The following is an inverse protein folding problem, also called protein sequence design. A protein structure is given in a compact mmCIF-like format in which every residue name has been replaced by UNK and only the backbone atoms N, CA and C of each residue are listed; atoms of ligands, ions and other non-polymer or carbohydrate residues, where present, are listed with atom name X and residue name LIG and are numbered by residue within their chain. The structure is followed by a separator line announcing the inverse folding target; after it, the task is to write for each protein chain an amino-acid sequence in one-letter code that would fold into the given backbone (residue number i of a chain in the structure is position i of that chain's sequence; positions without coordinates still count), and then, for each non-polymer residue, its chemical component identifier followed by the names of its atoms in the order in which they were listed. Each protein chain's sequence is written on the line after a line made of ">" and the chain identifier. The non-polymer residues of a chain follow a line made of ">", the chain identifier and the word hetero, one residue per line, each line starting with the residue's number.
data_IF_875179368420
#
_entry.id   IF_875179368420
#
_cell.length_a   1.000
_cell.length_b   1.000
_cell.length_c   1.000
_cell.angle_alpha   90.00
_cell.angle_beta   90.00
_cell.angle_gamma   90.00
#
_symmetry.space_group_name_H-M   'P 1'
#
loop_
_entity.id
_entity.type
_entity.pdbx_description
1 polymer ?
#
# COMPACT_ATOMS: atom_id res chain seq x y z
N UNK A 1 12.80 -20.00 1.75
CA UNK A 1 11.61 -19.80 1.35
C UNK A 1 11.01 -18.75 1.93
N UNK A 2 9.58 -18.76 0.57
CA UNK A 2 8.91 -17.50 0.94
C UNK A 2 8.78 -17.78 2.16
N UNK A 3 8.46 -18.26 3.61
CA UNK A 3 7.46 -18.10 4.36
C UNK A 3 8.22 -17.00 5.57
N UNK A 4 9.47 -17.50 5.42
CA UNK A 4 10.61 -16.22 6.13
C UNK A 4 11.20 -15.03 5.44
N UNK A 5 10.55 -15.07 4.21
CA UNK A 5 10.91 -13.95 3.19
C UNK A 5 11.00 -12.38 4.02
N UNK A 6 12.18 -11.02 4.49
CA UNK A 6 12.13 -10.12 4.67
C UNK A 6 12.63 -9.24 3.60
N UNK A 7 12.01 -8.44 3.15
CA UNK A 7 12.40 -7.56 2.06
C UNK A 7 11.03 -7.04 1.21
N UNK A 8 11.29 -6.37 0.05
CA UNK A 8 9.77 -5.78 -0.44
C UNK A 8 9.64 -6.79 -1.44
N UNK A 9 8.11 -6.60 -1.54
CA UNK A 9 7.19 -7.18 -2.69
C UNK A 9 6.37 -6.16 -3.90
N UNK A 10 6.69 -6.44 -4.51
CA UNK A 10 6.10 -5.37 -5.47
C UNK A 10 4.28 -6.21 -6.11
N UNK A 11 3.12 -5.51 -6.00
CA UNK A 11 1.96 -5.61 -6.11
C UNK A 11 1.66 -4.80 -7.64
N UNK A 12 1.59 -5.41 -8.85
CA UNK A 12 1.03 -4.23 -9.90
C UNK A 12 -0.13 -4.64 -10.78
N UNK A 13 -0.85 -3.48 -11.02
CA UNK A 13 -2.46 -4.21 -11.42
C UNK A 13 -2.68 -2.57 -12.96
N UNK A 14 -3.17 -3.47 -13.39
CA UNK A 14 -4.26 -2.21 -14.54
C UNK A 14 -5.44 -2.13 -14.22
N UNK A 15 -6.06 -0.92 -13.86
CA UNK A 15 -7.49 -0.52 -13.40
C UNK A 15 -7.91 0.51 -14.73
N UNK A 16 -9.25 0.04 -15.14
CA UNK A 16 -9.38 1.20 -16.07
C UNK A 16 -10.81 1.84 -15.62
N UNK A 17 -10.41 3.10 -15.81
CA UNK A 17 -11.26 4.14 -14.71
C UNK A 17 -12.26 4.82 -15.72
N UNK A 18 -13.07 4.82 -15.51
CA UNK A 18 -14.15 5.29 -16.20
C UNK A 18 -13.99 7.09 -16.52
N UNK A 19 -14.36 7.68 -17.25
CA UNK A 19 -14.15 9.23 -17.23
C UNK A 19 -15.10 9.85 -16.43
N UNK A 20 -16.22 9.23 -15.95
CA UNK A 20 -17.57 9.60 -15.47
C UNK A 20 -17.10 9.38 -13.97
N UNK A 21 -16.36 8.67 -14.07
CA UNK A 21 -15.84 8.45 -12.19
C UNK A 21 -14.28 9.92 -11.88
N UNK A 22 -14.02 10.31 -12.76
CA UNK A 22 -13.06 11.45 -13.02
C UNK A 22 -13.66 12.92 -12.82
N UNK A 23 -14.76 13.08 -13.75
CA UNK A 23 -15.64 14.37 -13.42
C UNK A 23 -16.22 14.93 -12.42
N UNK A 24 -15.41 16.18 -12.59
CA UNK A 24 -15.93 17.10 -11.02
C UNK A 24 -17.04 17.25 -10.99
N UNK A 25 -17.66 17.42 -9.58
CA UNK A 25 -19.14 17.54 -9.74
C UNK A 25 -19.41 19.20 -9.97
N UNK A 26 -20.75 18.90 -11.16
CA UNK A 26 -20.77 20.63 -11.55
C UNK A 26 -21.36 21.29 -10.26
N UNK A 27 -21.15 21.96 -10.10
CA UNK A 27 -22.39 22.57 -8.91
C UNK A 27 -23.56 23.29 -9.72
N UNK A 28 -24.80 22.91 -9.63
CA UNK A 28 -26.11 23.21 -10.40
C UNK A 28 -26.44 24.40 -9.30
N UNK A 29 -26.29 25.27 -9.80
CA UNK A 29 -27.25 26.92 -9.09
C UNK A 29 -26.13 28.04 -9.30
N UNK A 30 -27.29 28.97 -9.83
CA UNK A 30 -26.91 30.19 -9.82
C UNK A 30 -26.27 31.29 -8.48
N UNK A 31 -26.38 30.93 -7.88
CA UNK A 31 -25.73 31.49 -6.11
C UNK A 31 -24.58 30.63 -5.34
N UNK A 32 -23.43 31.61 -5.38
CA UNK A 32 -22.15 31.22 -4.71
C UNK A 32 -21.02 30.24 -5.61
N UNK A 33 -19.96 30.89 -6.28
CA UNK A 33 -18.94 30.49 -6.59
C UNK A 33 -18.09 29.18 -5.58
N UNK A 34 -19.55 28.09 -5.21
CA UNK A 34 -18.58 27.01 -3.96
C UNK A 34 -17.39 26.04 -4.90
N UNK A 35 -16.07 26.51 -4.77
CA UNK A 35 -14.86 25.54 -5.30
C UNK A 35 -15.54 24.32 -4.88
N UNK A 36 -16.06 22.83 -5.75
CA UNK A 36 -16.14 21.69 -5.03
C UNK A 36 -14.95 21.44 -5.26
N UNK A 37 -13.94 20.86 -4.31
CA UNK A 37 -12.61 19.97 -3.95
C UNK A 37 -13.08 18.77 -4.38
N UNK A 38 -13.27 17.59 -5.45
CA UNK A 38 -12.79 16.10 -5.35
C UNK A 38 -11.41 15.75 -5.25
N UNK A 39 -11.52 14.85 -4.03
CA UNK A 39 -10.05 14.34 -3.50
C UNK A 39 -10.55 12.42 -3.73
N UNK A 40 -9.34 12.26 -5.00
CA UNK A 40 -9.46 11.00 -4.86
C UNK A 40 -8.37 9.65 -4.19
N UNK A 41 -8.78 8.88 -3.61
CA UNK A 41 -7.73 8.18 -2.29
C UNK A 41 -7.59 6.73 -2.83
N UNK A 42 -6.04 6.32 -2.95
CA UNK A 42 -6.30 4.65 -2.80
C UNK A 42 -6.13 4.59 -1.39
N UNK A 43 -7.43 3.33 -0.81
CA UNK A 43 -7.50 3.07 0.53
C UNK A 43 -6.74 1.42 0.13
N UNK A 44 -5.80 1.04 1.44
CA UNK A 44 -5.02 -0.29 1.67
C UNK A 44 -6.13 -0.61 2.53
N UNK A 45 -6.27 -1.62 2.83
CA UNK A 45 -7.16 -2.48 3.92
C UNK A 45 -6.58 -2.61 5.04
N UNK A 46 -5.28 -3.08 5.06
CA UNK A 46 -3.72 -3.36 5.93
C UNK A 46 -2.36 -3.40 5.48
N UNK A 47 -1.54 -2.85 5.53
CA UNK A 47 -0.48 -2.88 5.74
C UNK A 47 0.31 -3.35 6.83
N UNK A 48 0.75 -4.76 6.68
CA UNK A 48 2.01 -5.03 7.53
C UNK A 48 3.46 -4.71 7.16
N UNK A 49 3.65 -3.41 7.64
CA UNK A 49 4.76 -2.56 7.59
C UNK A 49 4.88 -1.68 6.85
N UNK A 50 5.16 -1.52 5.75
CA UNK A 50 5.14 -0.01 5.11
C UNK A 50 4.79 -0.20 3.46
N UNK A 51 4.22 0.43 2.67
CA UNK A 51 3.74 0.58 1.78
C UNK A 51 3.94 1.79 0.52
N UNK A 52 4.39 2.04 -0.42
CA UNK A 52 4.80 3.05 -1.28
C UNK A 52 3.97 2.62 -2.25
N UNK A 53 3.49 4.05 -3.02
CA UNK A 53 2.47 3.63 -3.52
C UNK A 53 2.73 4.19 -4.69
N UNK A 54 2.35 4.10 -6.14
CA UNK A 54 2.79 4.51 -7.55
C UNK A 54 1.76 4.34 -8.53
N UNK A 55 1.32 5.54 -9.01
CA UNK A 55 0.31 5.74 -10.05
C UNK A 55 0.80 5.95 -11.44
N UNK A 56 0.70 5.06 -12.60
CA UNK A 56 0.79 5.79 -13.92
C UNK A 56 2.50 5.97 -13.66
N UNK A 57 3.39 5.92 -12.88
CA UNK A 57 4.99 6.30 -12.62
C UNK A 57 5.10 7.13 -11.91
N UNK A 58 3.94 7.41 -11.14
CA UNK A 58 4.21 8.59 -10.21
C UNK A 58 4.01 8.33 -9.09
N UNK A 59 5.03 8.50 -8.03
CA UNK A 59 4.99 8.08 -6.58
C UNK A 59 4.16 9.34 -5.73
N UNK A 60 3.07 8.17 -5.54
CA UNK A 60 1.68 9.08 -4.43
C UNK A 60 2.03 9.14 -2.75
N UNK A 61 3.29 8.91 -2.50
CA UNK A 61 3.54 8.69 -1.13
C UNK A 61 3.93 7.18 -0.63
N UNK A 62 4.26 7.09 0.75
CA UNK A 62 4.07 5.76 1.60
C UNK A 62 3.10 6.19 2.74
N UNK A 63 2.95 4.78 2.49
CA UNK A 63 1.93 4.61 3.91
C UNK A 63 2.22 3.51 5.09
N UNK A 64 2.23 4.37 5.92
CA UNK A 64 2.69 2.95 7.31
C UNK A 64 1.90 2.86 8.47
N UNK A 65 1.02 3.77 8.50
CA UNK A 65 0.39 3.58 9.45
C UNK A 65 -1.46 4.22 9.10
N UNK A 66 -2.16 3.91 10.09
CA UNK A 66 -4.17 4.18 9.87
C UNK A 66 -3.57 5.54 9.84
N UNK A 67 -4.57 6.30 9.10
CA UNK A 67 -5.67 5.65 7.77
C UNK A 67 -4.59 4.83 6.47
N UNK A 68 -5.15 3.86 6.32
CA UNK A 68 -3.93 3.73 5.09
C UNK A 68 -3.94 3.80 4.00
N UNK A 69 -4.34 4.96 3.68
CA UNK A 69 -4.69 5.39 2.69
C UNK A 69 -3.70 6.68 2.36
N UNK A 70 -3.74 6.94 0.69
CA UNK A 70 -2.46 7.82 0.05
C UNK A 70 -3.42 9.00 -0.62
N UNK A 71 -3.58 10.07 -0.99
CA UNK A 71 -3.56 10.89 -2.04
C UNK A 71 -3.16 10.74 -3.44
N UNK A 72 -4.29 10.20 -4.74
CA UNK A 72 -3.99 10.07 -5.86
C UNK A 72 -4.82 10.70 -6.75
N UNK A 73 -5.04 12.51 -6.01
CA UNK A 73 -6.02 13.23 -6.98
C UNK A 73 -5.08 13.35 -7.85
N UNK A 74 -5.35 13.85 -9.10
CA UNK A 74 -4.77 14.26 -10.34
C UNK A 74 -3.70 13.46 -11.28
N UNK A 75 -3.80 11.97 -10.62
CA UNK A 75 -2.81 10.98 -10.61
C UNK A 75 -3.63 9.85 -12.16
N UNK A 76 -4.69 9.69 -11.91
CA UNK A 76 -5.66 8.77 -12.47
C UNK A 76 -5.99 9.72 -13.93
N UNK A 77 -6.04 8.66 -15.18
CA UNK A 77 -7.04 9.07 -16.39
C UNK A 77 -7.82 8.08 -16.74
N UNK A 78 -8.63 8.90 -17.91
CA UNK A 78 -9.81 7.84 -18.24
C UNK A 78 -9.05 6.74 -18.96
N UNK A 79 -9.19 5.43 -18.85
CA UNK A 79 -9.04 3.93 -19.77
C UNK A 79 -8.00 3.66 -18.34
N UNK A 80 -7.06 2.94 -19.05
CA UNK A 80 -6.07 2.36 -18.31
C UNK A 80 -4.88 2.80 -17.06
N UNK A 81 -5.31 2.70 -16.09
CA UNK A 81 -4.26 3.23 -15.48
C UNK A 81 -3.33 1.90 -14.47
N UNK A 82 -2.16 2.07 -14.49
CA UNK A 82 -1.26 1.14 -13.95
C UNK A 82 -1.04 1.52 -12.25
N UNK A 83 -1.22 0.73 -11.45
CA UNK A 83 -0.83 0.82 -9.84
C UNK A 83 -0.04 -0.10 -9.81
N UNK A 84 1.03 0.83 -8.70
CA UNK A 84 1.96 -0.40 -8.01
C UNK A 84 1.98 0.22 -6.84
N UNK A 85 2.09 -1.31 -5.84
CA UNK A 85 2.11 -0.96 -4.53
C UNK A 85 3.78 -1.67 -4.03
N UNK A 86 4.44 -1.09 -3.60
CA UNK A 86 5.51 -1.84 -2.76
C UNK A 86 5.52 -1.74 -1.30
N UNK A 87 5.81 -2.72 -1.04
CA UNK A 87 5.63 -3.07 0.22
C UNK A 87 6.82 -4.06 0.80
N UNK A 88 7.56 -3.27 1.70
CA UNK A 88 8.69 -3.67 2.49
C UNK A 88 8.17 -4.30 3.80
N UNK A 89 8.13 -5.41 4.12
CA UNK A 89 7.96 -6.37 5.81
C UNK A 89 8.89 -5.88 6.52
N UNK A 90 8.82 -6.67 7.91
CA UNK A 90 9.69 -6.47 8.79
C UNK A 90 10.31 -7.59 8.67
N UNK A 91 11.76 -7.61 10.03
CA UNK A 91 12.94 -8.69 9.39
C UNK A 91 12.65 -9.74 10.31
N UNK A 92 11.18 -9.30 10.97
CA UNK A 92 11.12 -10.87 12.63
C UNK A 92 10.87 -12.26 11.80
N UNK A 93 9.92 -12.30 10.84
CA UNK A 93 10.14 -13.43 10.12
C UNK A 93 11.32 -13.66 9.63
N UNK A 94 12.43 -13.10 9.02
CA UNK A 94 13.53 -13.99 8.76
C UNK A 94 14.25 -14.75 10.22
N UNK A 95 14.07 -13.28 11.40
CA UNK A 95 15.15 -13.91 12.83
C UNK A 95 14.43 -15.06 13.11
N UNK A 96 13.23 -15.12 12.98
CA UNK A 96 12.18 -16.30 13.68
C UNK A 96 12.99 -17.61 12.68
N UNK A 97 13.43 -17.24 11.32
CA UNK A 97 13.57 -18.54 10.13
C UNK A 97 15.06 -18.90 10.29
N UNK A 98 15.65 -17.96 11.17
CA UNK A 98 17.76 -17.84 11.08
C UNK A 98 17.60 -18.88 12.65
N UNK A 99 16.77 -18.64 13.70
CA UNK A 99 16.96 -18.57 15.42
C UNK A 99 17.25 -20.18 15.46
N UNK A 100 16.93 -21.20 14.44
CA UNK A 100 17.37 -22.77 15.15
C UNK A 100 18.90 -22.91 13.76
N UNK A 101 18.96 -21.75 12.91
CA UNK A 101 20.36 -22.31 11.51
C UNK A 101 21.52 -21.80 12.51
N UNK A 102 22.40 -22.69 12.16
CA UNK A 102 24.64 -22.31 12.74
C UNK A 102 24.41 -21.31 11.87
N UNK A 103 25.21 -20.42 12.95
CA UNK A 103 25.41 -19.17 12.47
C UNK A 103 26.32 -18.83 11.10
N UNK A 104 26.75 -19.74 10.58
CA UNK A 104 26.78 -19.46 9.13
C UNK A 104 25.89 -20.12 8.02
N UNK A 105 24.96 -19.99 8.42
CA UNK A 105 23.87 -20.33 7.78
C UNK A 105 22.94 -18.83 8.02
N UNK A 106 22.87 -18.11 8.89
CA UNK A 106 22.00 -17.06 8.92
C UNK A 106 22.53 -16.15 7.93
N UNK A 107 21.45 -15.13 7.81
CA UNK A 107 21.18 -14.51 6.72
C UNK A 107 21.18 -12.93 7.85
N UNK A 108 20.57 -13.14 8.83
CA UNK A 108 20.47 -11.88 9.58
C UNK A 108 21.81 -11.68 10.22
N UNK A 109 22.57 -10.99 11.36
CA UNK A 109 23.15 -10.54 12.38
C UNK A 109 22.83 -10.79 13.34
N UNK A 110 21.37 -10.34 13.59
CA UNK A 110 20.78 -10.64 14.79
C UNK A 110 20.63 -11.97 16.02
N UNK A 111 20.77 -11.25 17.19
CA UNK A 111 20.94 -12.43 18.10
C UNK A 111 19.31 -13.13 18.64
N UNK A 112 18.98 -13.93 18.10
CA UNK A 112 17.69 -13.96 18.51
C UNK A 112 17.03 -14.34 20.00
N UNK A 113 17.94 -14.04 21.11
CA UNK A 113 17.61 -15.21 21.99
C UNK A 113 16.32 -14.99 22.60
N UNK A 114 15.50 -14.28 21.99
CA UNK A 114 13.62 -13.68 22.29
C UNK A 114 13.06 -14.45 21.23
N UNK A 115 13.63 -14.52 20.13
CA UNK A 115 12.99 -15.42 19.04
C UNK A 115 13.25 -17.15 19.03
N UNK A 116 11.98 -17.37 18.40
CA UNK A 116 12.27 -19.48 18.21
C UNK A 116 11.72 -19.63 17.25
N UNK A 117 12.02 -20.65 16.95
CA UNK A 117 11.61 -20.90 15.13
C UNK A 117 10.14 -21.73 15.25
N UNK A 118 9.47 -21.81 16.24
CA UNK A 118 8.31 -22.20 16.55
C UNK A 118 7.20 -20.90 17.18
N UNK A 119 7.92 -19.88 17.12
CA UNK A 119 7.49 -18.56 17.28
C UNK A 119 6.32 -18.10 15.97
N UNK A 120 5.32 -17.62 16.50
CA UNK A 120 4.33 -17.02 15.01
C UNK A 120 4.75 -15.86 14.43
N UNK A 121 4.84 -16.44 13.21
CA UNK A 121 5.18 -15.71 12.00
C UNK A 121 4.45 -14.43 11.73
N UNK A 122 4.64 -12.96 11.58
CA UNK A 122 3.99 -11.90 11.35
C UNK A 122 3.49 -11.98 10.24
N UNK A 123 2.57 -11.15 10.08
CA UNK A 123 1.65 -11.20 8.72
C UNK A 123 2.54 -10.35 7.91
N UNK A 124 2.57 -10.52 6.82
CA UNK A 124 3.57 -9.60 5.80
C UNK A 124 2.18 -9.10 4.34
N UNK A 125 3.05 -7.56 3.92
CA UNK A 125 2.58 -7.18 2.53
C UNK A 125 0.74 -7.02 2.95
N UNK A 126 -0.13 -7.21 1.90
CA UNK A 126 -1.64 -6.53 1.63
C UNK A 126 -2.17 -7.37 2.22
N UNK A 127 -2.65 -7.46 3.15
CA UNK A 127 -4.14 -8.31 3.32
C UNK A 127 -5.21 -7.49 3.12
N UNK A 128 -6.10 -7.83 1.88
CA UNK A 128 -7.54 -7.75 1.94
C UNK A 128 -7.70 -6.95 0.63
N UNK A 129 -8.74 -6.14 0.19
CA UNK A 129 -9.01 -5.40 -1.28
C UNK A 129 -8.70 -3.95 -0.95
N UNK A 130 -7.74 -3.60 -1.57
CA UNK A 130 -7.47 -1.80 -2.04
C UNK A 130 -8.64 -1.85 -3.18
N UNK A 131 -8.85 -0.31 -2.48
CA UNK A 131 -9.95 0.63 -3.22
C UNK A 131 -9.53 1.82 -3.55
N UNK A 132 -9.68 2.22 -4.67
CA UNK A 132 -10.06 3.82 -5.13
C UNK A 132 -11.03 4.42 -4.73
N UNK A 133 -11.60 5.26 -4.16
CA UNK A 133 -12.41 6.43 -3.48
C UNK A 133 -12.30 7.88 -3.85
N UNK A 134 -13.59 8.40 -4.35
CA UNK A 134 -13.39 9.57 -4.64
C UNK A 134 -14.39 10.17 -3.65
N UNK A 135 -13.79 11.15 -3.01
CA UNK A 135 -14.68 12.45 -1.94
C UNK A 135 -15.02 13.83 -2.61
N UNK A 136 -16.27 13.51 -2.79
CA UNK A 136 -16.75 14.81 -3.31
C UNK A 136 -16.86 15.61 -1.69
N UNK A 137 -16.16 17.15 -2.07
CA UNK A 137 -16.42 17.96 -0.87
C UNK A 137 -17.89 19.05 -1.34
N UNK A 138 -18.59 19.31 -0.26
CA UNK A 138 -19.70 20.28 -0.38
C UNK A 138 -18.99 21.77 0.14
#
# INVERSE_FOLDING_TARGET
>A
SIRYYSGEAVYSTEVDIDSTFLAEPQATGSASRAVVFSRTVLCLPSVNAVARVIVNGTDAGTVWCSPWQTDITGLLRPGANEIKIVCANSIVNRVIGDASLPESERVTFSFPEFLKRTDRLQPSGIVGKVVIRKYGGR
#
